data_IF_105945300647
#
_entry.id   IF_105945300647
#
_cell.length_a   1.000
_cell.length_b   1.000
_cell.length_c   1.000
_cell.angle_alpha   90.00
_cell.angle_beta   90.00
_cell.angle_gamma   90.00
#
_symmetry.space_group_name_H-M   'P 1'
#
loop_
_entity.id
_entity.type
_entity.pdbx_description
1 polymer ?
#
# COMPACT_ATOMS: atom_id res chain seq x y z
N UNK A 1 -35.64 30.44 27.44
CA UNK A 1 -35.52 28.60 27.49
C UNK A 1 -33.77 28.55 27.14
N UNK A 2 -32.92 28.90 27.94
CA UNK A 2 -31.87 28.22 27.96
C UNK A 2 -31.74 27.19 27.75
N UNK A 3 -30.75 26.86 26.36
CA UNK A 3 -30.08 25.40 26.39
C UNK A 3 -28.65 25.65 26.80
N UNK A 4 -28.79 24.48 27.40
CA UNK A 4 -27.03 23.96 28.18
C UNK A 4 -26.12 23.51 27.40
N UNK A 5 -25.06 24.86 26.88
CA UNK A 5 -24.11 24.58 26.34
C UNK A 5 -23.22 23.36 26.89
N UNK A 6 -23.01 22.03 25.89
CA UNK A 6 -22.59 20.92 25.95
C UNK A 6 -20.76 21.20 26.15
N UNK A 7 -20.30 21.30 27.31
CA UNK A 7 -18.58 21.58 27.62
C UNK A 7 -18.30 20.04 27.02
N UNK A 8 -17.52 20.26 25.84
CA UNK A 8 -16.55 18.63 25.33
C UNK A 8 -15.91 18.45 27.08
N UNK A 9 -16.15 17.33 26.94
CA UNK A 9 -15.15 16.49 28.10
C UNK A 9 -13.58 16.82 27.71
N UNK A 10 -12.36 17.21 28.16
CA UNK A 10 -11.19 16.41 27.52
C UNK A 10 -10.83 15.27 27.49
N UNK A 11 -10.59 14.52 26.62
CA UNK A 11 -9.95 13.24 25.97
C UNK A 11 -8.53 12.97 27.04
N UNK A 12 -8.67 11.78 28.16
CA UNK A 12 -8.05 11.49 28.99
C UNK A 12 -6.50 11.63 28.22
N UNK A 13 -5.37 12.21 28.89
CA UNK A 13 -3.86 11.95 28.63
C UNK A 13 -3.41 10.61 28.68
N UNK A 14 -3.68 9.57 28.95
CA UNK A 14 -3.05 8.23 29.61
C UNK A 14 -3.48 7.03 28.12
N UNK A 15 -3.69 7.66 26.99
CA UNK A 15 -3.17 6.18 26.47
C UNK A 15 -2.41 6.34 25.46
N UNK A 16 -1.28 6.91 25.82
CA UNK A 16 0.09 6.75 24.86
C UNK A 16 1.16 6.09 25.46
N UNK A 17 0.81 4.11 25.15
CA UNK A 17 1.79 3.74 25.75
C UNK A 17 2.16 2.06 24.57
N UNK A 18 1.37 2.31 23.43
CA UNK A 18 2.41 1.64 22.32
C UNK A 18 2.30 2.14 21.39
N UNK A 19 3.69 2.47 20.18
CA UNK A 19 3.35 3.47 19.23
C UNK A 19 1.82 2.34 18.53
N UNK A 20 0.94 3.36 18.00
CA UNK A 20 -0.17 2.94 17.15
C UNK A 20 0.20 2.40 16.27
N UNK A 21 1.44 2.71 15.84
CA UNK A 21 1.85 1.63 14.67
C UNK A 21 2.23 0.29 14.24
N UNK A 22 2.44 -0.14 15.73
CA UNK A 22 2.23 -1.72 15.69
C UNK A 22 1.37 -2.66 15.91
N UNK A 23 0.54 -2.31 17.41
CA UNK A 23 -0.58 -2.50 17.77
C UNK A 23 -2.17 -2.46 16.53
N UNK A 24 -1.68 -1.58 15.84
CA UNK A 24 -3.12 -1.09 14.94
C UNK A 24 -2.82 -1.09 13.30
N UNK A 25 -1.92 -2.10 13.20
CA UNK A 25 -0.94 -2.02 11.69
C UNK A 25 -2.05 -2.34 10.52
N UNK A 26 -3.22 -3.52 10.75
CA UNK A 26 -3.92 -3.40 9.74
C UNK A 26 -5.39 -2.55 9.64
N UNK A 27 -5.51 -2.03 10.74
CA UNK A 27 -5.92 -0.41 10.52
C UNK A 27 -5.84 0.15 9.58
N UNK A 28 -4.62 0.87 10.09
CA UNK A 28 -3.40 1.89 9.60
C UNK A 28 -3.56 1.57 7.74
N UNK A 29 -3.17 0.04 7.70
CA UNK A 29 -2.93 -0.19 6.14
C UNK A 29 -4.31 -0.06 5.12
N UNK A 30 -5.58 -0.23 6.07
CA UNK A 30 -6.71 -0.41 5.10
C UNK A 30 -6.93 1.14 5.45
N UNK A 31 -6.97 2.03 6.30
CA UNK A 31 -7.30 3.41 6.15
C UNK A 31 -6.09 3.92 5.07
N UNK A 32 -4.78 3.77 4.87
CA UNK A 32 -4.27 3.77 3.66
C UNK A 32 -4.66 3.63 2.10
N UNK A 33 -5.11 2.33 2.61
CA UNK A 33 -5.57 2.05 0.72
C UNK A 33 -6.69 2.80 0.57
N UNK A 34 -7.61 3.20 1.56
CA UNK A 34 -9.03 4.13 0.87
C UNK A 34 -8.60 5.59 0.58
N UNK A 35 -7.59 6.03 1.55
CA UNK A 35 -7.10 6.98 1.01
C UNK A 35 -6.25 6.95 -0.12
N UNK A 36 -5.72 6.10 -0.48
CA UNK A 36 -5.14 6.06 -2.04
C UNK A 36 -6.32 6.00 -2.97
N UNK A 37 -7.18 5.22 -2.81
CA UNK A 37 -7.99 4.65 -3.80
C UNK A 37 -9.15 5.81 -3.73
N UNK A 38 -9.40 7.09 -2.68
CA UNK A 38 -10.04 7.98 -2.81
C UNK A 38 -9.52 9.28 -3.38
N UNK A 39 -8.10 9.28 -3.35
CA UNK A 39 -7.69 10.75 -4.31
C UNK A 39 -7.05 9.95 -5.75
N UNK A 40 -7.46 8.80 -5.62
CA UNK A 40 -7.42 8.11 -7.14
C UNK A 40 -8.75 8.76 -7.92
N UNK A 41 -9.81 8.35 -7.43
CA UNK A 41 -11.35 8.49 -8.39
C UNK A 41 -11.52 10.06 -8.30
N UNK A 42 -10.76 10.62 -6.87
CA UNK A 42 -11.18 11.95 -6.93
C UNK A 42 -9.98 12.78 -8.19
N UNK A 43 -9.12 12.37 -8.73
CA UNK A 43 -8.04 12.38 -9.75
C UNK A 43 -9.08 12.36 -11.17
N UNK A 44 -8.86 11.06 -11.25
CA UNK A 44 -9.91 10.74 -12.52
C UNK A 44 -10.78 11.62 -12.65
N UNK A 45 -12.04 11.91 -11.67
CA UNK A 45 -12.92 12.74 -11.94
C UNK A 45 -12.70 14.02 -12.23
N UNK A 46 -11.80 14.76 -11.91
CA UNK A 46 -10.99 15.67 -12.06
C UNK A 46 -10.64 16.00 -13.83
N UNK A 47 -10.29 14.59 -14.19
CA UNK A 47 -9.53 14.37 -15.58
C UNK A 47 -10.43 13.98 -16.23
N UNK A 48 -11.71 13.61 -15.82
CA UNK A 48 -13.10 13.53 -16.99
C UNK A 48 -13.09 12.19 -17.14
N UNK A 49 -12.03 11.47 -16.41
CA UNK A 49 -12.16 9.79 -16.63
C UNK A 49 -13.30 9.05 -16.05
N UNK A 50 -14.29 8.54 -16.51
CA UNK A 50 -15.40 7.74 -15.66
C UNK A 50 -15.65 6.35 -15.73
N UNK A 51 -14.33 5.70 -16.13
CA UNK A 51 -14.38 4.65 -16.88
C UNK A 51 -13.56 3.96 -15.64
N UNK A 52 -13.67 3.48 -14.45
CA UNK A 52 -13.13 2.93 -13.21
C UNK A 52 -13.62 1.76 -12.70
N UNK A 53 -13.01 0.86 -12.41
CA UNK A 53 -13.23 -0.34 -11.74
C UNK A 53 -12.67 -0.72 -10.51
N UNK A 54 -12.84 -0.55 -8.92
CA UNK A 54 -12.09 -1.04 -8.27
C UNK A 54 -12.59 -2.46 -8.11
N UNK A 55 -11.65 -3.52 -7.32
CA UNK A 55 -12.16 -5.02 -7.50
C UNK A 55 -11.27 -4.90 -5.62
N UNK A 56 -11.91 -4.95 -4.61
CA UNK A 56 -11.09 -5.70 -3.13
C UNK A 56 -11.27 -7.33 -3.34
N UNK A 57 -9.79 -8.13 -3.08
CA UNK A 57 -9.99 -9.01 -2.92
C UNK A 57 -10.43 -9.19 -1.51
N UNK A 58 -11.32 -10.39 -1.02
CA UNK A 58 -11.58 -10.81 0.99
C UNK A 58 -10.59 -11.85 0.65
N UNK A 59 -9.71 -12.29 0.13
CA UNK A 59 -8.85 -13.07 0.56
C UNK A 59 -7.54 -13.56 0.07
N UNK A 60 -7.05 -13.03 0.44
CA UNK A 60 -5.52 -12.66 -0.07
C UNK A 60 -4.95 -13.82 -0.51
N UNK A 61 -5.01 -14.44 -1.38
CA UNK A 61 -4.53 -15.25 -2.26
C UNK A 61 -3.88 -14.94 -3.24
N UNK A 62 -3.80 -14.07 -3.99
CA UNK A 62 -3.48 -13.55 -5.20
C UNK A 62 -2.23 -12.91 -5.47
N UNK A 63 -1.62 -11.88 -3.93
CA UNK A 63 -0.54 -11.32 -3.66
C UNK A 63 -0.54 -9.99 -3.93
N UNK A 64 -1.85 -9.43 -4.38
CA UNK A 64 -2.56 -8.30 -4.57
C UNK A 64 -3.43 -7.94 -3.64
N UNK A 65 -3.55 -6.66 -2.98
CA UNK A 65 -4.63 -6.05 -2.36
C UNK A 65 -5.75 -5.71 -2.83
N UNK A 66 -5.71 -5.27 -4.45
CA UNK A 66 -6.86 -4.19 -5.33
C UNK A 66 -6.71 -4.91 -6.52
N UNK A 67 -7.69 -4.99 -7.66
CA UNK A 67 -7.71 -5.04 -8.94
C UNK A 67 -8.06 -3.57 -9.30
N UNK A 68 -7.41 -2.92 -10.25
CA UNK A 68 -8.03 -1.60 -10.71
C UNK A 68 -8.57 -2.20 -12.30
N UNK A 69 -9.44 -1.29 -12.80
CA UNK A 69 -9.53 -1.69 -14.65
C UNK A 69 -9.95 -0.35 -14.90
N UNK A 70 -9.66 0.24 -16.10
CA UNK A 70 -9.72 1.72 -16.70
C UNK A 70 -9.67 1.43 -18.02
N UNK A 71 -10.22 1.45 -19.11
CA UNK A 71 -10.04 1.88 -20.28
C UNK A 71 -9.64 0.38 -21.01
N UNK A 72 -10.03 -0.51 -20.55
CA UNK A 72 -9.85 -1.95 -20.53
C UNK A 72 -8.67 -2.04 -20.22
N UNK A 73 -7.73 -1.42 -19.39
CA UNK A 73 -6.15 -1.68 -18.85
C UNK A 73 -6.82 -2.31 -17.19
N UNK A 74 -5.96 -3.35 -17.02
CA UNK A 74 -6.00 -4.41 -15.39
C UNK A 74 -4.86 -4.26 -14.77
N UNK A 75 -5.22 -4.20 -13.90
CA UNK A 75 -3.67 -4.11 -12.54
C UNK A 75 -4.38 -4.85 -11.38
N UNK A 76 -3.45 -5.59 -11.07
CA UNK A 76 -3.67 -6.40 -10.06
C UNK A 76 -2.15 -5.46 -9.27
N UNK A 77 -2.84 -4.61 -8.12
CA UNK A 77 -1.89 -3.94 -7.24
C UNK A 77 -1.81 -4.73 -5.89
N UNK A 78 -0.34 -4.79 -5.32
CA UNK A 78 -0.07 -5.10 -4.52
C UNK A 78 0.42 -3.62 -3.71
N UNK A 79 -0.65 -3.45 -2.59
CA UNK A 79 0.03 -2.13 -1.36
C UNK A 79 1.47 -2.20 -0.66
N UNK A 80 2.18 -1.61 -0.53
CA UNK A 80 3.04 -1.78 0.52
C UNK A 80 2.84 0.00 1.84
N UNK A 81 3.40 -0.25 2.57
CA UNK A 81 3.25 1.47 2.90
C UNK A 81 4.66 1.72 4.46
N UNK A 82 4.64 2.81 4.49
CA UNK A 82 5.59 3.19 5.48
C UNK A 82 5.78 4.59 5.54
N UNK A 83 6.14 4.68 7.17
CA UNK A 83 5.92 6.65 7.11
C UNK A 83 7.40 6.83 6.99
N UNK A 84 6.94 8.07 6.59
CA UNK A 84 8.48 9.52 6.44
C UNK A 84 9.54 9.16 7.26
N UNK A 85 10.70 8.83 6.94
CA UNK A 85 11.46 8.99 8.44
C UNK A 85 11.85 7.78 8.53
N UNK A 86 10.62 6.44 8.39
CA UNK A 86 11.04 5.22 8.89
C UNK A 86 12.39 4.43 8.51
N UNK A 87 13.07 3.20 8.99
CA UNK A 87 14.28 2.64 9.08
C UNK A 87 13.81 1.38 7.77
N UNK A 88 12.69 1.26 7.13
CA UNK A 88 12.58 0.33 5.97
C UNK A 88 13.29 0.90 4.52
N UNK A 89 13.75 -0.20 4.30
CA UNK A 89 14.46 -0.10 3.05
C UNK A 89 14.23 -1.10 2.44
N UNK A 90 13.25 -1.71 2.72
CA UNK A 90 12.72 -3.19 1.78
C UNK A 90 11.75 -3.43 1.97
N UNK A 91 10.49 -4.13 1.25
CA UNK A 91 9.36 -4.80 1.48
C UNK A 91 9.52 -5.99 0.72
N UNK A 92 8.70 -6.75 1.59
CA UNK A 92 8.20 -8.14 0.67
C UNK A 92 7.03 -8.51 0.02
N UNK A 93 6.97 -9.22 -0.95
CA UNK A 93 6.45 -8.99 -2.78
C UNK A 93 6.10 -10.55 -2.83
N UNK A 94 5.04 -10.75 -2.88
CA UNK A 94 4.86 -12.13 -3.19
C UNK A 94 5.17 -12.14 -4.78
N UNK A 95 5.59 -13.90 -4.76
CA UNK A 95 5.80 -14.40 -6.23
C UNK A 95 4.76 -14.27 -6.94
N UNK A 96 3.25 -14.51 -6.37
CA UNK A 96 2.11 -15.02 -6.85
C UNK A 96 1.70 -13.76 -8.04
N UNK A 97 2.24 -12.79 -7.43
CA UNK A 97 1.76 -11.88 -8.56
C UNK A 97 2.62 -11.28 -9.59
N UNK A 98 3.80 -12.03 -9.85
CA UNK A 98 3.99 -12.86 -11.01
C UNK A 98 3.17 -13.39 -12.02
N UNK A 99 2.34 -14.10 -11.76
CA UNK A 99 1.58 -14.62 -12.58
C UNK A 99 -0.22 -13.75 -12.85
N UNK A 100 0.21 -12.73 -12.22
CA UNK A 100 -0.71 -11.97 -12.32
C UNK A 100 -0.88 -10.84 -13.62
N UNK A 101 -2.01 -11.00 -14.44
CA UNK A 101 -2.08 -10.01 -15.74
C UNK A 101 -1.73 -8.15 -15.05
N UNK A 102 -0.74 -7.37 -15.30
CA UNK A 102 -0.51 -6.30 -15.37
C UNK A 102 -0.25 -6.13 -13.93
N UNK A 103 0.27 -7.03 -13.10
CA UNK A 103 0.78 -7.12 -11.67
C UNK A 103 1.78 -5.92 -11.53
N UNK A 104 1.79 -5.32 -9.88
CA UNK A 104 2.74 -3.69 -9.99
C UNK A 104 2.46 -3.54 -8.13
N UNK A 105 3.55 -3.12 -7.61
CA UNK A 105 3.84 -2.93 -6.46
C UNK A 105 3.62 -1.56 -6.14
N UNK A 106 2.74 -0.73 -5.31
CA UNK A 106 2.60 0.80 -5.03
C UNK A 106 3.15 0.38 -3.32
N UNK A 107 3.77 1.25 -3.63
CA UNK A 107 5.06 1.66 -2.22
C UNK A 107 4.32 3.01 -1.64
N UNK A 108 3.87 3.03 -0.70
CA UNK A 108 3.07 4.42 0.04
C UNK A 108 3.84 5.24 0.99
N UNK A 109 4.21 6.28 0.74
CA UNK A 109 5.04 6.59 2.07
C UNK A 109 3.83 7.88 2.59
N UNK A 110 4.21 7.83 3.59
CA UNK A 110 2.75 8.87 4.70
C UNK A 110 3.49 9.42 5.83
N UNK A 111 2.68 10.36 6.20
CA UNK A 111 2.73 10.93 7.61
C UNK A 111 2.21 10.43 8.60
N UNK A 112 2.91 9.75 9.26
CA UNK A 112 2.91 9.20 10.14
C UNK A 112 1.53 9.18 11.77
N UNK A 113 1.44 10.88 11.30
CA UNK A 113 0.68 11.36 12.39
C UNK A 113 -0.65 11.38 11.85
N UNK A 114 -1.01 12.13 10.67
CA UNK A 114 -2.42 12.64 10.18
C UNK A 114 -2.35 11.43 8.57
N UNK A 115 -2.19 10.46 8.61
CA UNK A 115 -1.98 9.61 7.24
C UNK A 115 -2.02 10.12 5.86
N UNK A 116 -1.32 11.15 5.81
CA UNK A 116 -1.29 11.76 4.63
C UNK A 116 -0.41 11.09 3.92
N UNK A 117 -0.77 10.77 2.46
CA UNK A 117 0.10 10.36 1.78
C UNK A 117 1.39 11.29 1.26
N UNK A 118 2.79 11.24 1.35
CA UNK A 118 3.57 11.99 0.84
C UNK A 118 4.11 11.88 -0.42
N UNK A 119 4.32 10.37 -0.38
CA UNK A 119 5.20 10.16 -1.95
C UNK A 119 4.56 8.45 -1.88
N UNK A 120 4.51 8.28 -3.74
CA UNK A 120 4.33 7.09 -4.16
C UNK A 120 5.71 6.39 -4.46
N UNK A 121 6.03 5.16 -4.46
CA UNK A 121 7.12 4.61 -5.29
C UNK A 121 6.52 3.68 -5.95
N UNK A 122 6.73 3.05 -6.71
CA UNK A 122 6.18 2.39 -8.17
C UNK A 122 7.19 1.11 -8.18
N UNK A 123 6.98 0.10 -8.44
CA UNK A 123 7.83 -1.25 -9.26
C UNK A 123 6.51 -2.16 -9.92
N UNK A 124 6.45 -1.93 -11.20
CA UNK A 124 5.83 -2.62 -12.32
C UNK A 124 6.26 -2.34 -13.71
N UNK A 125 5.52 -3.27 -14.60
CA UNK A 125 5.75 -3.11 -15.98
C UNK A 125 5.29 -2.14 -16.58
N UNK A 126 5.09 -1.63 -18.05
CA UNK A 126 3.65 -1.22 -18.64
C UNK A 126 2.28 -1.80 -18.74
N UNK A 127 1.62 -0.91 -18.87
CA UNK A 127 0.08 -1.36 -19.25
C UNK A 127 -0.06 -2.89 -19.83
N UNK A 128 -0.21 -3.73 -19.53
CA UNK A 128 -0.78 -5.24 -20.15
C UNK A 128 0.78 -6.22 -19.81
N UNK A 129 1.46 -5.80 -19.53
CA UNK A 129 2.80 -6.16 -19.33
C UNK A 129 2.84 -6.94 -17.96
N UNK A 130 4.01 -8.25 -17.97
CA UNK A 130 3.79 -8.98 -16.43
C UNK A 130 5.08 -7.93 -15.93
N UNK A 131 4.85 -8.34 -13.99
CA UNK A 131 5.69 -7.75 -13.47
C UNK A 131 6.90 -8.10 -13.71
N UNK A 132 8.04 -7.29 -13.40
CA UNK A 132 9.74 -7.32 -13.51
C UNK A 132 9.66 -8.59 -12.41
N UNK A 133 11.16 -8.78 -13.03
CA UNK A 133 11.60 -10.18 -11.79
C UNK A 133 12.03 -9.53 -10.81
N UNK A 134 11.48 -9.82 -9.65
CA UNK A 134 11.51 -9.51 -8.38
C UNK A 134 12.91 -9.62 -7.88
N UNK A 135 13.60 -11.02 -8.12
CA UNK A 135 15.15 -10.92 -7.79
C UNK A 135 15.25 -11.97 -7.23
N UNK A 136 16.50 -13.11 -6.59
CA UNK A 136 16.67 -13.52 -5.72
C UNK A 136 16.22 -14.32 -4.18
N UNK A 137 16.67 -12.67 -3.88
CA UNK A 137 16.62 -12.64 -2.29
C UNK A 137 14.88 -13.31 -2.01
N UNK A 138 14.82 -14.43 -0.90
CA UNK A 138 14.00 -14.60 -0.49
C UNK A 138 13.27 -14.00 1.15
N UNK A 139 12.24 -13.90 1.08
CA UNK A 139 12.22 -13.35 2.26
C UNK A 139 12.42 -13.71 3.75
N UNK A 140 12.07 -13.13 4.82
CA UNK A 140 12.73 -14.72 5.96
C UNK A 140 11.51 -14.19 6.96
N UNK A 141 10.87 -14.57 7.89
CA UNK A 141 9.96 -14.67 9.45
C UNK A 141 10.39 -13.51 9.86
N UNK A 142 9.76 -12.33 10.60
CA UNK A 142 10.26 -11.47 11.25
C UNK A 142 10.59 -12.03 12.64
N UNK A 143 9.54 -13.14 13.53
CA UNK A 143 10.09 -13.41 14.25
C UNK A 143 10.70 -15.00 14.24
N UNK A 144 11.72 -15.65 15.05
CA UNK A 144 12.54 -16.71 15.44
C UNK A 144 11.77 -17.94 15.06
N UNK A 145 11.81 -19.27 14.84
CA UNK A 145 11.04 -20.50 15.62
C UNK A 145 12.01 -20.39 17.37
N UNK A 146 11.35 -21.59 17.57
CA UNK A 146 11.99 -21.89 19.59
C UNK A 146 13.92 -22.01 19.46
N UNK A 147 14.02 -22.11 18.17
CA UNK A 147 15.77 -22.02 18.11
C UNK A 147 16.41 -20.75 17.93
N UNK A 148 15.25 -19.68 17.79
CA UNK A 148 15.93 -18.91 17.18
C UNK A 148 16.56 -18.18 15.42
N UNK A 149 16.17 -19.51 15.26
CA UNK A 149 16.22 -19.40 13.58
C UNK A 149 15.54 -18.87 12.77
N UNK A 150 15.07 -18.28 11.72
CA UNK A 150 14.25 -17.07 10.63
C UNK A 150 13.84 -18.29 9.55
N UNK A 151 12.96 -18.91 9.53
CA UNK A 151 12.32 -19.81 8.56
C UNK A 151 12.38 -18.72 7.28
N UNK A 152 12.87 -19.46 6.17
CA UNK A 152 12.26 -18.66 5.07
C UNK A 152 10.97 -18.82 4.72
N UNK A 153 10.92 -17.67 3.73
CA UNK A 153 9.40 -17.48 2.88
C UNK A 153 9.48 -17.53 1.73
N UNK A 154 9.47 -18.85 0.86
CA UNK A 154 9.67 -19.28 -0.70
C UNK A 154 8.87 -18.51 -1.49
N UNK A 155 8.05 -18.26 -0.95
CA UNK A 155 6.56 -17.65 -1.89
C UNK A 155 7.08 -15.79 -1.94
N UNK A 156 7.78 -15.58 -1.06
CA UNK A 156 8.22 -14.11 -1.15
C UNK A 156 9.57 -13.66 -1.22
N UNK A 157 9.66 -12.83 -1.81
CA UNK A 157 10.67 -11.87 -2.42
C UNK A 157 11.01 -10.11 -1.78
N UNK A 158 12.53 -10.11 -1.24
CA UNK A 158 13.23 -9.19 -0.75
C UNK A 158 12.87 -8.17 -1.83
N UNK A 159 12.17 -6.85 -1.94
CA UNK A 159 12.59 -5.85 -2.74
C UNK A 159 13.17 -4.36 -2.50
N UNK A 160 14.18 -3.96 -2.62
CA UNK A 160 14.59 -2.42 -1.78
C UNK A 160 14.04 -1.52 -2.52
N UNK A 161 14.21 -0.75 -1.60
CA UNK A 161 13.57 0.74 -2.09
C UNK A 161 14.51 1.40 -3.31
N UNK A 162 15.81 1.41 -3.68
CA UNK A 162 15.95 1.10 -5.06
C UNK A 162 15.70 0.56 -6.06
N UNK A 163 14.63 -0.23 -5.93
CA UNK A 163 14.14 -0.99 -7.29
C UNK A 163 13.10 -0.35 -7.61
N UNK A 164 12.30 0.58 -7.11
CA UNK A 164 11.39 1.16 -7.04
C UNK A 164 11.62 2.89 -7.68
N UNK A 165 10.91 3.19 -8.61
CA UNK A 165 10.70 4.30 -8.97
C UNK A 165 9.99 5.40 -7.83
N UNK A 166 10.24 6.99 -8.19
CA UNK A 166 9.76 7.67 -6.86
C UNK A 166 9.33 8.24 -7.62
N UNK A 167 7.43 8.66 -7.28
CA UNK A 167 6.32 9.09 -8.17
C UNK A 167 5.99 10.26 -6.84
N UNK A 168 5.99 11.67 -7.48
CA UNK A 168 5.62 12.61 -6.19
C UNK A 168 4.11 12.95 -6.07
N UNK A 169 3.18 12.34 -7.06
CA UNK A 169 1.92 12.84 -6.98
C UNK A 169 0.85 11.73 -7.53
N UNK A 170 0.12 11.91 -7.52
CA UNK A 170 -1.32 10.57 -7.91
C UNK A 170 -1.31 10.59 -9.56
N UNK A 171 -1.06 12.01 -9.82
CA UNK A 171 -1.55 11.69 -11.36
C UNK A 171 -0.20 11.04 -12.20
N UNK A 172 1.04 11.08 -11.66
CA UNK A 172 1.95 10.18 -12.44
C UNK A 172 1.63 8.92 -11.81
N UNK A 173 1.18 8.11 -10.63
CA UNK A 173 0.45 6.79 -10.29
C UNK A 173 -0.64 6.67 -11.65
N UNK A 174 -1.03 7.33 -11.62
CA UNK A 174 -2.54 7.09 -12.78
C UNK A 174 -1.56 6.62 -14.28
N UNK A 175 -0.77 7.66 -14.18
CA UNK A 175 0.09 7.33 -15.95
C UNK A 175 0.57 6.23 -15.82
N UNK A 176 1.41 5.12 -14.79
CA UNK A 176 1.53 4.52 -14.53
C UNK A 176 0.98 3.12 -14.22
N UNK A 177 -0.04 3.54 -13.98
CA UNK A 177 -1.11 2.39 -13.66
C UNK A 177 -1.92 2.36 -15.01
N UNK A 178 -2.57 3.19 -15.72
CA UNK A 178 -3.39 3.19 -17.06
C UNK A 178 -2.35 3.97 -18.22
N UNK A 179 -1.39 4.79 -18.26
CA UNK A 179 -0.56 5.10 -19.52
C UNK A 179 0.18 4.08 -20.48
#
# INVERSE_FOLDING_TARGET
MDQPTRTAQPIPEAIIEASPHSSDSSLREQALGHIFLGQLLAFMWRSGTRDIEILKSEVDRGGYDVVLESNGVIRHVQLKSSFRGSKVRAVDVSTKLLRKPGGCILWIEFDSECLSIERFYWFGGKAGTALPDLGPRVSRHSRGNSEGEKNERPIHRVLTRGRFEALEDISTVVEKLFG
#
